data_IF_432817215988
#
_entry.id   IF_432817215988
#
_cell.length_a   1.000
_cell.length_b   1.000
_cell.length_c   1.000
_cell.angle_alpha   90.00
_cell.angle_beta   90.00
_cell.angle_gamma   90.00
#
_symmetry.space_group_name_H-M   'P 1'
#
loop_
_entity.id
_entity.type
_entity.pdbx_description
1 polymer ?
#
# COMPACT_ATOMS: atom_id res chain seq x y z
N UNK A 1 -3.44 18.21 -24.34
CA UNK A 1 -2.72 18.14 -24.34
C UNK A 1 -2.29 17.08 -23.34
N UNK A 2 -1.33 16.44 -23.44
CA UNK A 2 -1.31 14.99 -22.24
C UNK A 2 -0.19 15.25 -21.02
N UNK A 3 -0.50 14.73 -20.06
CA UNK A 3 -0.16 15.33 -18.83
C UNK A 3 1.41 14.70 -18.71
N UNK A 4 1.50 13.14 -19.04
CA UNK A 4 2.94 12.58 -19.46
C UNK A 4 3.71 13.44 -20.09
N UNK A 5 3.55 14.54 -21.16
CA UNK A 5 4.34 15.02 -21.98
C UNK A 5 5.15 15.99 -21.26
N UNK A 6 4.25 17.08 -20.92
CA UNK A 6 4.60 18.29 -19.79
C UNK A 6 5.73 18.26 -18.85
N UNK A 7 6.23 18.85 -19.36
CA UNK A 7 8.07 18.75 -18.38
C UNK A 7 7.49 19.22 -17.04
N UNK A 8 7.06 19.75 -16.56
CA UNK A 8 6.32 19.58 -14.94
C UNK A 8 6.28 17.93 -14.67
N UNK A 9 5.28 17.40 -15.38
CA UNK A 9 5.66 15.97 -14.97
C UNK A 9 6.76 14.86 -14.96
N UNK A 10 7.53 15.56 -16.49
CA UNK A 10 9.16 14.54 -16.25
C UNK A 10 10.04 15.04 -15.18
N UNK A 11 9.67 16.56 -14.82
CA UNK A 11 10.99 17.37 -13.48
C UNK A 11 10.44 15.96 -12.69
N UNK A 12 8.69 15.88 -12.54
CA UNK A 12 8.40 15.21 -11.17
C UNK A 12 9.19 13.85 -11.01
N UNK A 13 8.57 13.48 -12.23
CA UNK A 13 9.41 11.61 -12.40
C UNK A 13 10.78 11.74 -12.32
N UNK A 14 11.90 12.57 -12.54
CA UNK A 14 13.38 12.47 -12.44
C UNK A 14 13.28 12.97 -10.41
N UNK A 15 12.68 13.51 -10.29
CA UNK A 15 12.81 13.89 -8.82
C UNK A 15 12.33 13.07 -8.10
N UNK A 16 11.04 11.74 -8.38
CA UNK A 16 11.18 10.97 -7.70
C UNK A 16 11.85 9.88 -7.56
N UNK A 17 12.39 9.81 -8.74
CA UNK A 17 13.25 8.38 -9.08
C UNK A 17 14.77 8.67 -7.88
N UNK A 18 15.38 10.49 -8.18
CA UNK A 18 16.48 10.30 -7.04
C UNK A 18 15.86 10.03 -6.12
N UNK A 19 14.71 10.46 -5.58
CA UNK A 19 14.93 10.75 -3.91
C UNK A 19 14.44 9.68 -3.77
N UNK A 20 14.00 8.70 -4.40
CA UNK A 20 13.41 6.86 -4.15
C UNK A 20 14.48 6.41 -3.48
N UNK A 21 15.57 6.70 -4.67
CA UNK A 21 16.76 5.63 -4.11
C UNK A 21 17.76 6.53 -3.56
N UNK A 22 17.05 7.25 -3.02
CA UNK A 22 18.57 8.03 -1.63
C UNK A 22 17.41 7.99 -0.67
N UNK A 23 16.50 7.84 -0.15
CA UNK A 23 15.38 6.93 0.53
C UNK A 23 15.80 5.78 1.12
N UNK A 24 15.91 4.77 -0.08
CA UNK A 24 16.21 3.38 0.20
C UNK A 24 18.03 3.62 0.91
N UNK A 25 18.47 3.81 0.10
CA UNK A 25 20.42 4.09 0.73
C UNK A 25 20.32 4.05 1.75
N UNK A 26 19.47 5.70 2.32
CA UNK A 26 19.83 6.09 3.67
C UNK A 26 19.00 4.84 4.66
N UNK A 27 17.72 4.17 4.24
CA UNK A 27 17.11 3.64 4.91
C UNK A 27 17.68 2.12 5.28
N UNK A 28 18.70 1.81 4.16
CA UNK A 28 19.82 0.59 4.26
C UNK A 28 20.94 1.16 5.15
N UNK A 29 21.69 2.14 4.64
CA UNK A 29 22.67 2.30 5.29
C UNK A 29 22.90 2.92 6.82
N UNK A 30 21.89 3.95 6.56
CA UNK A 30 22.17 4.88 7.64
C UNK A 30 20.64 4.69 8.80
N UNK A 31 19.77 3.40 8.64
CA UNK A 31 18.80 3.07 9.22
C UNK A 31 17.51 4.36 9.92
N UNK A 32 17.70 5.39 8.40
CA UNK A 32 16.73 6.65 8.23
C UNK A 32 15.65 6.55 7.99
N UNK A 33 14.60 7.39 8.34
CA UNK A 33 12.67 7.34 8.40
C UNK A 33 12.93 7.31 6.28
N UNK A 34 12.38 6.13 5.89
CA UNK A 34 11.97 6.45 4.93
C UNK A 34 11.01 6.57 4.15
N UNK A 35 9.85 6.94 4.68
CA UNK A 35 8.36 8.02 4.05
C UNK A 35 8.87 9.10 3.24
N UNK A 36 8.35 8.53 1.85
CA UNK A 36 8.49 9.86 1.28
C UNK A 36 7.46 10.28 0.67
N UNK A 37 6.35 10.27 1.60
CA UNK A 37 5.02 10.88 0.81
C UNK A 37 4.66 11.76 2.42
N UNK A 38 4.22 12.60 2.53
CA UNK A 38 3.73 13.33 3.62
C UNK A 38 1.88 13.53 3.17
N UNK A 39 1.62 14.78 4.42
CA UNK A 39 0.38 15.39 4.14
C UNK A 39 0.38 16.53 3.07
N UNK A 40 1.60 17.18 3.27
CA UNK A 40 1.58 18.21 2.03
C UNK A 40 2.67 17.83 1.03
N UNK A 41 2.89 16.50 0.58
CA UNK A 41 2.63 15.85 -1.02
C UNK A 41 1.66 15.99 -1.84
N UNK A 42 1.69 17.29 -2.96
CA UNK A 42 1.10 17.43 -3.64
C UNK A 42 0.76 16.22 -4.12
N UNK A 43 -0.61 16.07 -4.92
CA UNK A 43 -1.23 15.26 -5.59
C UNK A 43 -0.50 14.80 -6.93
N UNK A 44 0.19 16.09 -7.71
CA UNK A 44 1.00 15.66 -8.83
C UNK A 44 2.08 14.70 -8.72
N UNK A 45 2.76 15.25 -7.42
CA UNK A 45 4.23 14.06 -7.06
C UNK A 45 3.81 12.77 -6.43
N UNK A 46 3.04 12.32 -5.91
CA UNK A 46 1.85 11.33 -5.76
C UNK A 46 1.39 10.43 -6.60
N UNK A 47 1.03 10.83 -7.93
CA UNK A 47 1.11 10.42 -8.88
C UNK A 47 2.71 9.70 -9.74
N UNK A 48 3.00 11.05 -9.86
CA UNK A 48 4.49 10.71 -10.50
C UNK A 48 5.20 9.81 -9.98
N UNK A 49 5.42 9.45 -8.28
CA UNK A 49 5.95 8.58 -7.23
C UNK A 49 5.09 7.46 -8.16
N UNK A 50 3.71 7.09 -8.07
CA UNK A 50 3.67 5.99 -8.20
C UNK A 50 3.96 5.17 -9.69
N UNK A 51 3.75 6.10 -10.69
CA UNK A 51 4.47 5.88 -11.73
C UNK A 51 5.51 5.52 -12.10
N UNK A 52 6.39 6.20 -11.08
CA UNK A 52 7.99 5.77 -11.04
C UNK A 52 8.21 4.38 -10.27
N UNK A 53 7.38 4.08 -9.71
CA UNK A 53 7.35 2.86 -8.72
C UNK A 53 7.21 1.52 -10.01
N UNK A 54 5.71 1.91 -10.47
CA UNK A 54 5.36 0.65 -11.34
C UNK A 54 6.55 0.64 -12.90
N UNK A 55 6.80 1.87 -13.29
CA UNK A 55 8.33 1.65 -14.92
C UNK A 55 9.29 1.43 -14.22
N UNK A 56 9.76 1.20 -12.75
CA UNK A 56 10.61 0.51 -12.62
C UNK A 56 10.56 -0.76 -11.44
N UNK A 57 9.43 -1.14 -11.52
CA UNK A 57 9.11 -2.43 -11.46
C UNK A 57 9.42 -2.35 -9.77
N UNK A 58 9.09 -1.59 -8.71
CA UNK A 58 9.76 -0.95 -7.46
C UNK A 58 9.06 -2.38 -6.43
N UNK A 59 10.00 -3.11 -5.84
CA UNK A 59 9.18 -4.05 -4.96
C UNK A 59 7.95 -3.81 -4.05
N UNK A 60 7.14 -4.56 -3.54
CA UNK A 60 5.99 -3.58 -2.92
C UNK A 60 6.62 -3.54 -1.65
N UNK A 61 7.23 -4.17 -0.96
CA UNK A 61 7.77 -3.92 0.43
C UNK A 61 8.79 -2.68 0.31
N UNK A 62 9.33 -2.23 -1.20
CA UNK A 62 9.84 -0.36 -0.38
C UNK A 62 8.60 0.50 -0.57
N UNK A 63 7.86 0.22 -1.57
CA UNK A 63 6.36 1.02 -1.20
C UNK A 63 5.86 1.19 0.03
N UNK A 64 6.01 -0.17 0.67
CA UNK A 64 5.07 0.36 2.02
C UNK A 64 5.97 0.59 2.76
N UNK A 65 7.34 0.84 2.54
CA UNK A 65 8.36 1.65 3.97
C UNK A 65 8.56 2.74 3.35
N UNK A 66 8.09 3.24 2.08
CA UNK A 66 8.17 4.73 1.40
C UNK A 66 6.89 5.09 1.50
N UNK A 67 5.47 4.58 2.27
CA UNK A 67 4.04 5.04 2.38
C UNK A 67 4.84 5.09 4.08
N UNK A 68 5.57 4.43 5.02
CA UNK A 68 5.20 4.63 6.45
C UNK A 68 5.03 3.32 7.25
N UNK A 69 4.85 2.28 6.68
CA UNK A 69 3.66 1.46 7.20
C UNK A 69 4.39 0.84 8.56
N UNK A 70 5.63 0.94 8.13
CA UNK A 70 6.79 0.30 9.49
C UNK A 70 6.56 1.09 10.65
N UNK A 71 6.12 2.89 10.57
CA UNK A 71 6.68 3.55 11.58
C UNK A 71 4.83 4.24 11.85
N UNK A 72 4.24 4.99 10.88
CA UNK A 72 3.25 5.35 11.49
C UNK A 72 1.92 5.16 11.43
N UNK A 73 1.37 5.34 12.20
CA UNK A 73 0.03 4.87 12.73
C UNK A 73 -1.02 5.09 11.87
N UNK A 74 -2.32 3.95 12.06
CA UNK A 74 -3.17 3.77 11.15
C UNK A 74 -3.81 5.48 10.79
N UNK A 75 -4.17 6.23 12.02
CA UNK A 75 -4.36 7.33 11.60
C UNK A 75 -3.70 8.39 10.83
N UNK A 76 -2.43 8.15 11.07
CA UNK A 76 -1.42 9.20 10.12
C UNK A 76 -1.17 8.66 8.79
N UNK A 77 -1.51 7.24 8.88
CA UNK A 77 -1.61 6.81 7.19
C UNK A 77 -2.56 6.81 6.37
N UNK A 78 -3.78 7.31 7.11
CA UNK A 78 -5.19 7.99 6.26
C UNK A 78 -4.63 9.33 6.43
N UNK A 79 -4.64 10.06 7.34
CA UNK A 79 -4.46 11.18 7.20
C UNK A 79 -3.46 11.72 5.71
N UNK A 80 -2.36 10.86 5.48
CA UNK A 80 -1.47 11.21 4.79
C UNK A 80 -1.50 10.62 3.29
N UNK A 81 -3.40 9.95 3.07
CA UNK A 81 -3.56 8.97 2.28
C UNK A 81 -2.74 7.97 1.50
N UNK A 82 -1.98 7.62 2.41
CA UNK A 82 -0.65 6.76 2.37
C UNK A 82 -1.60 5.16 1.78
N UNK A 83 -2.72 4.85 2.79
CA UNK A 83 -3.98 3.98 2.54
C UNK A 83 -4.51 3.66 1.05
N UNK A 84 -4.67 4.34 0.50
CA UNK A 84 -5.58 5.12 -0.75
C UNK A 84 -4.42 4.67 -1.90
N UNK A 85 -3.20 5.57 -1.62
CA UNK A 85 -2.00 5.33 -2.41
C UNK A 85 -1.49 3.70 -2.86
N UNK A 86 -1.97 3.23 -1.58
CA UNK A 86 -0.98 1.95 -1.51
C UNK A 86 -1.92 1.10 -1.88
N UNK A 87 -3.44 1.43 -1.96
CA UNK A 87 -4.36 0.16 -2.75
C UNK A 87 -4.45 0.89 -4.29
N UNK A 88 -4.20 1.19 -4.85
CA UNK A 88 -4.05 2.11 -6.01
C UNK A 88 -2.71 1.47 -6.86
N UNK A 89 -2.00 1.70 -6.02
CA UNK A 89 -0.67 0.80 -6.57
C UNK A 89 -0.52 -0.85 -6.82
N UNK A 90 -1.55 -1.21 -5.73
CA UNK A 90 -1.33 -2.64 -5.65
C UNK A 90 -2.19 -3.16 -5.96
N UNK A 91 -3.34 -2.48 -6.93
CA UNK A 91 -4.04 -2.93 -8.10
C UNK A 91 -3.47 -2.34 -9.33
N UNK A 92 -2.91 -1.84 -9.22
CA UNK A 92 -2.01 -1.22 -10.66
C UNK A 92 -0.82 -2.65 -11.30
N UNK A 93 -0.38 -2.68 -9.79
CA UNK A 93 0.53 -3.84 -9.82
C UNK A 93 0.12 -5.09 -10.54
N UNK A 94 -1.35 -5.75 -9.35
CA UNK A 94 -1.68 -6.95 -9.93
C UNK A 94 -2.80 -7.22 -9.99
N UNK A 95 -3.15 -6.11 -10.92
CA UNK A 95 -4.58 -6.93 -11.67
C UNK A 95 -3.93 -7.03 -12.73
N UNK A 96 -3.85 -8.18 -13.54
CA UNK A 96 -2.82 -8.46 -14.99
C UNK A 96 -3.63 -7.57 -16.04
N UNK A 97 -5.28 -7.63 -16.04
CA UNK A 97 -6.13 -6.83 -16.79
C UNK A 97 -5.89 -5.41 -16.98
N UNK A 98 -5.15 -5.18 -15.81
CA UNK A 98 -4.14 -3.41 -15.80
C UNK A 98 -2.41 -4.18 -16.44
N UNK A 99 -2.35 -4.51 -16.55
CA UNK A 99 -1.12 -5.08 -16.43
C UNK A 99 -0.86 -6.20 -17.72
N UNK A 100 -0.63 -5.11 -18.76
CA UNK A 100 -0.46 -5.52 -19.91
C UNK A 100 1.54 -5.44 -20.13
N UNK A 101 2.44 -6.71 -20.68
CA UNK A 101 3.88 -6.40 -20.92
C UNK A 101 4.10 -5.82 -21.80
N UNK A 102 5.21 -4.62 -21.03
CA UNK A 102 5.58 -3.37 -21.58
C UNK A 102 4.25 -2.58 -21.73
N UNK A 103 3.99 -1.77 -20.57
CA UNK A 103 3.12 -0.35 -20.63
C UNK A 103 4.53 0.76 -20.58
N UNK A 104 3.84 2.00 -21.75
CA UNK A 104 4.56 2.83 -21.75
C UNK A 104 4.06 3.76 -20.13
N UNK A 105 4.79 4.73 -19.81
CA UNK A 105 4.91 5.68 -18.73
C UNK A 105 3.29 6.63 -19.03
N UNK A 106 2.95 6.12 -20.21
CA UNK A 106 1.80 7.25 -20.51
C UNK A 106 0.46 6.08 -20.11
N UNK A 107 0.79 5.15 -20.69
CA UNK A 107 -0.47 4.18 -20.30
C UNK A 107 -0.46 3.63 -18.61
N UNK A 108 0.54 3.22 -18.32
CA UNK A 108 0.60 3.42 -16.39
C UNK A 108 -0.32 4.65 -15.66
N UNK A 109 0.21 6.04 -16.12
CA UNK A 109 -0.56 7.47 -15.98
C UNK A 109 -2.06 7.45 -16.10
N UNK A 110 -2.12 6.74 -17.34
CA UNK A 110 -3.37 6.71 -18.06
C UNK A 110 -4.34 5.80 -16.68
N UNK A 111 -3.91 4.57 -16.57
CA UNK A 111 -5.11 3.80 -15.97
C UNK A 111 -4.91 3.87 -14.41
N UNK A 112 -3.56 4.43 -13.68
CA UNK A 112 -3.70 4.98 -12.67
C UNK A 112 -5.01 6.36 -12.20
N UNK A 113 -4.44 7.17 -12.96
CA UNK A 113 -5.71 8.05 -13.02
C UNK A 113 -7.30 7.30 -13.11
N UNK A 114 -7.40 6.49 -14.09
CA UNK A 114 -8.87 5.87 -13.72
C UNK A 114 -8.62 5.46 -12.57
N UNK A 115 -7.85 4.53 -12.01
CA UNK A 115 -8.25 4.00 -10.72
C UNK A 115 -8.26 4.66 -9.39
N UNK A 116 -7.62 6.27 -9.50
CA UNK A 116 -8.20 7.16 -8.60
C UNK A 116 -9.08 7.81 -8.82
N UNK A 117 -9.89 7.79 -9.54
CA UNK A 117 -11.24 8.72 -10.07
C UNK A 117 -12.44 7.67 -9.67
N UNK A 118 -11.84 6.28 -9.32
CA UNK A 118 -13.04 5.30 -9.13
C UNK A 118 -13.94 5.58 -8.04
N UNK A 119 -14.72 5.02 -7.45
CA UNK A 119 -15.56 5.33 -6.20
C UNK A 119 -14.96 4.07 -5.57
N UNK A 120 -15.00 4.14 -4.15
CA UNK A 120 -14.69 3.48 -3.41
C UNK A 120 -15.42 1.80 -3.60
N UNK A 121 -16.86 1.68 -3.80
CA UNK A 121 -17.60 0.35 -4.55
C UNK A 121 -16.75 -0.22 -5.43
N UNK A 122 -16.57 0.71 -6.41
CA UNK A 122 -15.84 -0.30 -7.79
C UNK A 122 -14.39 -0.56 -7.24
N UNK A 123 -13.43 0.14 -6.20
CA UNK A 123 -12.53 -0.24 -6.02
C UNK A 123 -12.37 -1.47 -4.94
N UNK A 124 -13.55 -1.69 -4.19
CA UNK A 124 -13.77 -3.03 -3.25
C UNK A 124 -14.16 -4.24 -4.49
N UNK A 125 -15.01 -3.90 -5.88
CA UNK A 125 -14.86 -4.75 -6.72
C UNK A 125 -13.85 -5.49 -7.28
N UNK A 126 -13.01 -4.45 -7.37
CA UNK A 126 -11.72 -4.78 -8.13
C UNK A 126 -10.77 -6.01 -7.28
N UNK A 127 -10.18 -4.99 -5.90
CA UNK A 127 -9.58 -6.03 -4.88
C UNK A 127 -10.21 -7.61 -5.05
N UNK A 128 -11.89 -7.62 -4.89
CA UNK A 128 -12.51 -8.81 -4.35
C UNK A 128 -12.33 -10.15 -5.69
N UNK A 129 -11.31 -9.36 -6.64
CA UNK A 129 -11.29 -10.50 -7.87
C UNK A 129 -10.65 -12.07 -7.35
N UNK A 130 -10.88 -13.14 -7.83
CA UNK A 130 -10.13 -14.41 -7.61
C UNK A 130 -8.85 -14.12 -7.94
N UNK A 131 -8.26 -13.68 -8.95
CA UNK A 131 -6.71 -13.47 -9.88
C UNK A 131 -6.42 -12.83 -8.77
N UNK A 132 -6.47 -12.04 -7.57
CA UNK A 132 -5.60 -11.50 -6.73
C UNK A 132 -5.63 -12.01 -5.54
N UNK A 133 -5.91 -13.31 -5.65
CA UNK A 133 -5.87 -14.53 -4.24
C UNK A 133 -4.18 -14.60 -4.16
N UNK A 134 -3.05 -14.54 -4.66
CA UNK A 134 -2.13 -15.09 -4.21
C UNK A 134 -1.39 -13.53 -4.21
N UNK A 135 -1.59 -12.80 -4.80
CA UNK A 135 -0.65 -11.03 -4.79
C UNK A 135 -0.92 -11.05 -3.32
N UNK A 136 -2.83 -11.23 -2.70
CA UNK A 136 -3.18 -10.79 -1.32
C UNK A 136 -2.61 -11.96 -0.20
N UNK A 137 -2.22 -13.09 -0.96
CA UNK A 137 -1.29 -13.93 0.29
C UNK A 137 -0.04 -13.29 0.14
N UNK A 138 0.80 -13.33 -0.73
CA UNK A 138 2.44 -12.17 -0.58
C UNK A 138 2.53 -10.94 0.24
N UNK A 139 1.18 -10.07 -0.21
CA UNK A 139 1.36 -8.97 0.39
C UNK A 139 1.09 -9.25 2.01
N UNK A 140 0.22 -10.04 2.62
CA UNK A 140 0.25 -10.32 4.19
C UNK A 140 1.20 -11.09 4.35
N UNK A 141 1.47 -11.49 3.51
CA UNK A 141 3.07 -12.16 4.32
C UNK A 141 4.70 -11.05 4.23
N UNK A 142 4.23 -10.13 3.44
CA UNK A 142 4.76 -8.74 3.62
C UNK A 142 4.85 -7.74 4.53
N UNK A 143 3.25 -7.55 5.08
CA UNK A 143 2.93 -6.89 5.89
C UNK A 143 3.27 -7.73 6.99
N UNK A 144 3.34 -8.67 7.12
CA UNK A 144 3.55 -9.21 8.83
C UNK A 144 5.36 -9.14 9.16
N UNK A 145 5.87 -9.51 7.89
CA UNK A 145 7.68 -9.17 8.11
C UNK A 145 7.71 -7.88 8.19
N UNK A 146 7.30 -7.10 7.49
CA UNK A 146 7.41 -5.54 7.72
C UNK A 146 7.12 -4.68 9.25
N UNK A 147 6.10 -5.30 9.84
CA UNK A 147 5.71 -5.27 11.22
C UNK A 147 6.29 -5.97 12.42
N UNK A 148 7.23 -6.84 11.64
CA UNK A 148 7.58 -7.95 13.11
C UNK A 148 6.89 -8.91 13.47
N UNK A 149 5.65 -9.48 12.84
CA UNK A 149 4.74 -10.39 12.95
C UNK A 149 4.80 -11.39 12.26
N UNK A 150 6.06 -11.90 11.58
CA UNK A 150 5.87 -12.96 10.73
C UNK A 150 5.80 -14.52 11.47
N UNK A 151 6.87 -14.61 12.76
CA UNK A 151 7.05 -15.84 13.60
C UNK A 151 6.34 -15.61 14.41
N UNK A 152 5.40 -14.75 14.86
CA UNK A 152 4.17 -14.87 15.74
C UNK A 152 2.59 -15.31 16.04
N UNK A 153 2.46 -16.06 16.75
CA UNK A 153 1.50 -17.12 16.79
C UNK A 153 -0.10 -16.18 16.52
N UNK A 154 -1.08 -16.51 16.48
CA UNK A 154 -2.02 -15.60 16.29
C UNK A 154 -2.72 -14.76 17.76
N UNK A 155 -2.61 -15.75 18.81
CA UNK A 155 -2.58 -14.65 20.01
C UNK A 155 -1.42 -14.06 20.79
N UNK A 156 -0.03 -14.19 20.29
CA UNK A 156 1.43 -12.88 20.44
C UNK A 156 1.07 -11.82 19.49
N UNK A 157 0.81 -11.78 18.05
CA UNK A 157 0.21 -10.95 16.96
C UNK A 157 -1.00 -9.83 18.08
N UNK A 158 -1.75 -10.63 18.59
CA UNK A 158 -2.83 -9.48 19.10
C UNK A 158 -2.54 -8.76 20.41
N UNK A 159 -0.92 -8.94 20.81
CA UNK A 159 -0.38 -8.18 22.15
C UNK A 159 0.62 -7.34 21.43
N UNK A 160 0.94 -7.43 20.57
CA UNK A 160 1.35 -6.35 19.50
C UNK A 160 0.88 -4.79 19.14
N UNK A 161 1.55 -4.08 19.52
CA UNK A 161 1.03 -2.70 19.51
C UNK A 161 1.01 -1.86 17.40
N UNK A 162 1.70 -3.09 16.64
CA UNK A 162 1.68 -2.82 15.45
C UNK A 162 0.75 -3.77 14.38
N UNK A 163 -0.08 -4.67 15.51
CA UNK A 163 -0.97 -5.88 15.07
C UNK A 163 -1.82 -4.51 14.64
N UNK A 164 -2.70 -3.89 15.56
CA UNK A 164 -3.37 -2.51 14.67
C UNK A 164 -2.89 -2.44 13.20
N UNK A 165 -1.99 -1.75 13.23
CA UNK A 165 -1.48 -1.50 11.91
C UNK A 165 -1.66 -2.08 10.65
N UNK A 166 -1.33 -3.39 11.06
CA UNK A 166 -1.39 -4.68 10.63
C UNK A 166 -2.89 -5.43 9.88
N UNK A 167 -3.67 -5.35 10.96
CA UNK A 167 -5.35 -5.62 10.22
C UNK A 167 -5.68 -4.15 9.65
N UNK A 168 -5.36 -2.90 9.98
CA UNK A 168 -5.46 -1.67 9.22
C UNK A 168 -5.38 -1.61 7.50
N UNK A 169 -4.16 -2.19 7.50
CA UNK A 169 -2.99 -2.16 6.30
C UNK A 169 -3.73 -3.30 5.44
N UNK A 170 -4.06 -4.77 6.52
CA UNK A 170 -4.21 -5.94 5.20
C UNK A 170 -5.68 -5.69 4.86
N UNK A 171 -6.42 -4.86 6.01
CA UNK A 171 -7.86 -4.67 5.60
C UNK A 171 -7.97 -4.13 4.05
N UNK A 172 -7.54 -3.46 3.57
CA UNK A 172 -7.20 -2.84 2.40
C UNK A 172 -7.38 -3.53 1.08
N UNK A 173 -6.50 -4.59 1.06
CA UNK A 173 -6.81 -5.24 -0.18
C UNK A 173 -7.51 -7.16 0.92
N UNK A 174 -7.70 -6.91 1.67
CA UNK A 174 -8.63 -7.76 1.97
C UNK A 174 -10.21 -8.04 1.56
N UNK A 175 -10.83 -9.40 1.16
CA UNK A 175 -11.89 -9.77 0.60
C UNK A 175 -12.75 -9.30 1.78
N UNK A 176 -14.25 -8.86 1.30
CA UNK A 176 -15.10 -8.13 2.06
C UNK A 176 -15.90 -9.09 2.87
N UNK A 177 -15.79 -10.25 2.41
CA UNK A 177 -16.70 -11.54 3.05
C UNK A 177 -15.40 -11.76 4.00
N UNK A 178 -14.52 -11.97 3.89
CA UNK A 178 -13.65 -12.36 4.64
C UNK A 178 -13.10 -11.03 6.26
N UNK A 179 -13.28 -10.14 5.63
CA UNK A 179 -13.90 -8.85 6.75
C UNK A 179 -14.32 -9.00 7.69
N UNK A 180 -16.30 -9.64 7.55
CA UNK A 180 -17.14 -9.83 7.92
C UNK A 180 -16.76 -11.33 8.58
N UNK A 181 -16.06 -12.10 8.25
CA UNK A 181 -16.07 -13.52 8.49
C UNK A 181 -15.04 -13.21 10.27
N UNK A 182 -13.76 -12.11 9.79
CA UNK A 182 -13.02 -11.54 11.25
C UNK A 182 -13.53 -11.02 12.01
N UNK A 183 -13.95 -10.15 11.52
CA UNK A 183 -14.91 -9.40 12.53
C UNK A 183 -15.79 -9.98 14.21
N UNK A 184 -16.53 -10.93 13.07
CA UNK A 184 -17.56 -11.92 13.97
C UNK A 184 -16.14 -12.72 14.65
N UNK A 185 -15.32 -13.70 14.06
CA UNK A 185 -14.15 -14.07 15.15
C UNK A 185 -13.85 -12.93 15.97
N UNK A 186 -13.05 -11.84 16.34
CA UNK A 186 -12.47 -10.71 16.27
C UNK A 186 -13.46 -10.74 17.88
N UNK A 187 -15.00 -10.61 17.55
CA UNK A 187 -15.99 -9.61 18.97
C UNK A 187 -16.29 -11.15 19.56
N UNK A 188 -16.14 -12.51 18.80
CA UNK A 188 -16.21 -13.59 19.47
C UNK A 188 -15.33 -13.90 20.49
N UNK A 189 -14.14 -13.88 19.93
CA UNK A 189 -13.05 -13.58 20.60
C UNK A 189 -12.28 -12.73 22.33
N UNK A 190 -12.75 -11.68 21.30
CA UNK A 190 -13.31 -10.25 22.54
C UNK A 190 -14.36 -10.99 23.70
N UNK A 191 -15.22 -11.46 23.38
CA UNK A 191 -16.45 -12.07 24.31
C UNK A 191 -15.59 -13.51 25.22
N UNK A 192 -14.71 -14.39 24.58
CA UNK A 192 -14.42 -15.58 25.20
C UNK A 192 -13.07 -15.06 25.86
N UNK A 193 -12.78 -13.86 26.24
CA UNK A 193 -11.09 -13.16 26.23
C UNK A 193 -11.93 -13.18 28.29
N UNK A 194 -11.83 -13.64 29.57
CA UNK A 194 -11.90 -13.32 30.55
C UNK A 194 -11.42 -12.03 31.07
N UNK A 195 -12.46 -11.59 31.36
CA UNK A 195 -11.83 -9.62 31.98
C UNK A 195 -11.57 -10.04 33.42
N UNK A 196 -10.15 -10.04 33.05
CA UNK A 196 -9.85 -9.84 34.80
C UNK A 196 -10.29 -8.99 35.71
N UNK A 197 -10.33 -8.88 36.65
CA UNK A 197 -10.85 -8.18 37.73
C UNK A 197 -9.84 -8.09 38.53
#
# INVERSE_FOLDING_TARGET
>A
MNAADTDAFKLYQRYADSFDNHALINAVIENKPMPVLSIDTSWTERIARMVNWEANNKAEVYVMGALGFHILSPAAIEANRNDKTFLVYWLLKNDNTLNAAQQSTKDILKKLMELENLPPAELALLKNQRSLNDARHDTKVLLKKLLGLKDLSPTEMARRDKYQTFLYLYGLIKKQKQQQIDEQVSNLMQRLTPRLR
#
